data_IF_106353899566
#
_entry.id   IF_106353899566
#
_cell.length_a   1.000
_cell.length_b   1.000
_cell.length_c   1.000
_cell.angle_alpha   90.00
_cell.angle_beta   90.00
_cell.angle_gamma   90.00
#
_symmetry.space_group_name_H-M   'P 1'
#
loop_
_entity.id
_entity.type
_entity.pdbx_description
1 polymer ?
#
# COMPACT_ATOMS: atom_id res chain seq x y z
N UNK A 1 -16.60 4.51 3.85
CA UNK A 1 -15.65 5.36 3.06
C UNK A 1 -14.47 4.74 2.50
N UNK A 2 -13.88 4.66 1.16
CA UNK A 2 -12.61 4.44 0.38
C UNK A 2 -11.87 5.72 0.11
N UNK A 3 -10.33 5.64 0.23
CA UNK A 3 -10.20 7.12 0.07
C UNK A 3 -8.69 6.02 -0.73
N UNK A 4 -7.85 7.38 -1.52
CA UNK A 4 -6.84 6.86 -2.21
C UNK A 4 -6.03 8.47 -2.73
N UNK A 5 -5.52 8.77 -1.50
CA UNK A 5 -5.31 10.24 -2.07
C UNK A 5 -4.01 10.37 -1.89
N UNK A 6 -2.97 9.50 -2.52
CA UNK A 6 -1.94 9.31 -2.46
C UNK A 6 -0.62 9.44 -0.92
N UNK A 7 0.30 8.97 -0.78
CA UNK A 7 1.49 8.99 0.43
C UNK A 7 1.24 10.79 1.32
N UNK A 8 0.79 11.69 0.20
CA UNK A 8 1.14 12.78 0.85
C UNK A 8 -0.69 13.43 1.03
N UNK A 9 -1.59 12.00 1.23
CA UNK A 9 -2.99 12.63 1.65
C UNK A 9 -3.40 12.76 2.45
N UNK A 10 -2.80 11.34 3.14
CA UNK A 10 -3.28 11.62 5.02
C UNK A 10 -2.01 12.54 6.05
N UNK A 11 -2.48 13.70 5.23
CA UNK A 11 -1.53 15.10 6.09
C UNK A 11 -2.21 16.10 6.55
N UNK A 12 -1.57 16.12 8.08
CA UNK A 12 -2.04 17.61 9.09
C UNK A 12 -1.80 18.94 8.34
N UNK A 13 -2.75 19.68 8.25
CA UNK A 13 -2.24 20.96 7.60
C UNK A 13 -2.91 22.21 8.56
N UNK A 14 -1.73 23.00 8.98
CA UNK A 14 -2.33 23.61 9.98
C UNK A 14 -3.01 25.24 9.51
N UNK A 15 -3.37 25.43 8.28
CA UNK A 15 -3.73 25.98 7.64
C UNK A 15 -5.28 26.05 7.16
N UNK A 16 -5.93 24.37 7.34
CA UNK A 16 -7.07 24.51 7.73
C UNK A 16 -7.40 24.86 8.34
N UNK A 17 -9.04 25.16 7.98
CA UNK A 17 -9.83 26.07 9.44
C UNK A 17 -11.17 25.01 8.95
N UNK A 18 -12.47 25.16 9.71
CA UNK A 18 -13.64 24.23 10.02
C UNK A 18 -14.43 25.33 8.90
N UNK A 19 -14.26 26.78 8.95
CA UNK A 19 -15.05 27.52 8.01
C UNK A 19 -14.56 27.50 6.49
N UNK A 20 -13.44 26.65 6.46
CA UNK A 20 -12.84 26.55 4.58
C UNK A 20 -13.81 26.14 3.86
N UNK A 21 -14.06 26.30 2.85
CA UNK A 21 -15.26 25.86 1.50
C UNK A 21 -14.59 25.36 0.58
N UNK A 22 -14.12 24.04 0.18
CA UNK A 22 -13.69 23.26 1.04
C UNK A 22 -12.04 23.18 1.78
N UNK A 23 -12.22 23.01 3.06
CA UNK A 23 -10.81 22.82 3.36
C UNK A 23 -9.95 22.33 2.08
N UNK A 24 -8.10 22.16 2.81
CA UNK A 24 -7.29 22.15 2.00
C UNK A 24 -7.14 20.85 1.80
N UNK A 25 -6.80 20.17 3.30
CA UNK A 25 -6.43 18.77 3.59
C UNK A 25 -7.28 17.41 3.14
N UNK A 26 -7.13 16.42 2.88
CA UNK A 26 -8.40 15.53 3.01
C UNK A 26 -8.90 15.28 4.56
N UNK A 27 -7.96 15.02 5.07
CA UNK A 27 -8.60 14.64 6.79
C UNK A 27 -9.33 15.88 7.71
N UNK A 28 -8.93 17.39 6.83
CA UNK A 28 -9.60 18.46 7.22
C UNK A 28 -11.25 18.17 6.51
N UNK A 29 -11.63 17.72 5.30
CA UNK A 29 -12.44 17.63 4.82
C UNK A 29 -13.57 16.51 5.31
N UNK A 30 -12.78 15.28 5.71
CA UNK A 30 -13.07 14.44 6.48
C UNK A 30 -14.14 14.58 7.95
N UNK A 31 -12.97 15.39 8.45
CA UNK A 31 -13.73 16.00 9.76
C UNK A 31 -14.76 16.85 9.66
N UNK A 32 -15.11 18.31 8.62
CA UNK A 32 -15.97 18.24 8.35
C UNK A 32 -17.49 17.84 7.51
N UNK A 33 -16.97 16.63 7.43
CA UNK A 33 -18.28 15.79 6.79
C UNK A 33 -18.75 14.91 8.15
N UNK A 34 -17.51 14.34 9.04
CA UNK A 34 -18.38 13.50 10.20
C UNK A 34 -18.72 14.10 11.07
N UNK A 35 -18.42 16.09 11.11
CA UNK A 35 -19.32 17.06 12.22
C UNK A 35 -20.97 17.22 11.49
N UNK A 36 -20.92 17.62 10.29
CA UNK A 36 -22.17 17.36 9.69
C UNK A 36 -23.09 16.81 10.19
N UNK A 37 -22.28 15.31 9.69
CA UNK A 37 -22.80 14.01 10.06
C UNK A 37 -23.73 13.98 11.48
N UNK A 38 -22.63 13.43 12.04
CA UNK A 38 -22.89 14.14 13.69
C UNK A 38 -24.11 14.80 14.19
N UNK A 39 -24.75 15.85 13.65
CA UNK A 39 -25.13 17.36 13.64
C UNK A 39 -26.31 16.72 13.27
N UNK A 40 -26.57 16.08 12.25
CA UNK A 40 -27.81 15.76 10.99
C UNK A 40 -28.41 14.86 11.63
N UNK A 41 -27.34 13.97 12.44
CA UNK A 41 -28.08 12.71 13.19
C UNK A 41 -27.70 12.59 14.56
N UNK A 42 -27.93 13.68 15.40
CA UNK A 42 -27.99 13.93 16.65
C UNK A 42 -27.01 12.69 17.18
N UNK A 43 -25.99 12.71 17.34
CA UNK A 43 -24.85 11.84 17.43
C UNK A 43 -25.29 10.45 17.58
N UNK A 44 -26.49 9.84 16.47
CA UNK A 44 -27.18 8.11 16.39
C UNK A 44 -25.29 7.50 16.39
N UNK A 45 -25.36 6.28 17.09
CA UNK A 45 -24.24 5.78 17.10
C UNK A 45 -24.09 4.26 15.54
N UNK A 46 -25.53 4.11 15.56
CA UNK A 46 -25.42 3.51 13.85
C UNK A 46 -25.51 4.42 12.57
N UNK A 47 -25.08 5.39 12.67
CA UNK A 47 -24.88 6.39 12.03
C UNK A 47 -23.46 6.79 11.62
N UNK A 48 -22.32 5.92 12.08
CA UNK A 48 -21.28 6.16 12.17
C UNK A 48 -20.92 5.39 10.63
N UNK A 49 -19.57 6.02 10.28
CA UNK A 49 -19.00 4.97 8.70
C UNK A 49 -17.87 4.23 9.13
N UNK A 50 -18.02 3.16 8.69
CA UNK A 50 -15.98 2.55 8.07
C UNK A 50 -15.29 3.51 7.48
N UNK A 51 -13.97 3.13 7.26
CA UNK A 51 -12.87 4.18 6.30
C UNK A 51 -12.30 3.05 6.29
N UNK A 52 -11.56 3.11 5.07
CA UNK A 52 -10.96 1.99 4.11
C UNK A 52 -10.18 2.71 3.11
N UNK A 53 -9.17 3.59 3.90
CA UNK A 53 -8.03 4.12 3.12
C UNK A 53 -6.90 3.20 2.44
N UNK A 54 -6.99 3.54 1.80
CA UNK A 54 -5.88 2.59 0.92
C UNK A 54 -4.73 3.61 0.25
N UNK A 55 -4.07 4.77 1.26
CA UNK A 55 -3.11 5.49 0.90
C UNK A 55 -1.75 4.42 1.31
N UNK A 56 -0.47 4.54 0.92
CA UNK A 56 0.50 3.58 0.95
C UNK A 56 1.38 4.09 2.36
N UNK A 57 0.87 4.54 3.24
CA UNK A 57 1.30 5.31 4.54
C UNK A 57 0.75 3.77 6.03
N UNK A 58 1.96 4.23 6.68
CA UNK A 58 2.05 2.67 7.62
C UNK A 58 1.24 3.20 8.75
N UNK A 59 -0.29 2.46 8.90
CA UNK A 59 -1.46 2.51 9.62
C UNK A 59 -2.20 3.35 9.48
N UNK A 60 -2.24 3.37 8.09
CA UNK A 60 -3.13 4.56 7.05
C UNK A 60 -4.55 5.01 8.03
N UNK A 61 -5.45 4.17 8.41
CA UNK A 61 -6.56 3.76 9.57
C UNK A 61 -6.17 4.93 10.61
N UNK A 62 -5.40 4.48 11.27
CA UNK A 62 -5.29 5.03 12.35
C UNK A 62 -4.56 6.43 12.40
N UNK A 63 -3.47 6.69 11.38
CA UNK A 63 -3.02 8.16 10.98
C UNK A 63 -4.01 9.17 10.38
N UNK A 64 -5.26 8.28 9.85
CA UNK A 64 -6.31 9.30 9.46
C UNK A 64 -7.32 9.22 10.58
N UNK A 65 -7.39 8.82 11.60
CA UNK A 65 -8.67 8.90 12.81
C UNK A 65 -8.02 9.89 13.86
N UNK A 66 -6.56 10.20 13.94
CA UNK A 66 -5.66 11.05 14.95
C UNK A 66 -6.06 12.27 14.06
N UNK A 67 -5.61 12.21 13.34
CA UNK A 67 -5.61 13.21 11.91
C UNK A 67 -7.49 14.49 12.18
N UNK A 68 -8.48 13.56 12.21
CA UNK A 68 -9.70 14.12 12.59
C UNK A 68 -9.65 14.09 13.80
N UNK A 69 -9.56 13.31 14.80
CA UNK A 69 -9.19 13.83 16.16
C UNK A 69 -9.06 14.94 16.19
N UNK A 70 -7.24 15.43 15.90
CA UNK A 70 -6.77 16.43 16.54
C UNK A 70 -7.52 17.51 15.89
N UNK A 71 -8.05 17.63 14.55
CA UNK A 71 -8.99 18.78 14.13
C UNK A 71 -9.94 18.81 14.65
N UNK A 72 -10.73 18.11 15.37
CA UNK A 72 -12.16 17.94 15.78
C UNK A 72 -11.61 18.51 17.62
N UNK A 73 -10.53 18.48 18.30
CA UNK A 73 -10.56 19.21 19.17
C UNK A 73 -9.97 20.98 19.18
N UNK A 74 -9.18 21.04 17.61
CA UNK A 74 -8.38 21.97 17.31
C UNK A 74 -9.18 23.10 17.16
N UNK A 75 -10.55 22.87 16.67
CA UNK A 75 -11.71 23.53 15.61
C UNK A 75 -12.76 23.34 17.13
N UNK A 76 -12.57 22.76 17.95
CA UNK A 76 -13.91 22.92 19.12
C UNK A 76 -14.54 22.22 18.92
N UNK A 77 -14.58 21.10 18.27
CA UNK A 77 -16.34 20.64 17.91
C UNK A 77 -16.85 19.78 19.24
N UNK A 78 -16.47 19.83 20.15
CA UNK A 78 -17.49 19.23 21.54
C UNK A 78 -16.72 17.58 21.80
N UNK A 79 -16.76 17.66 22.56
CA UNK A 79 -16.54 16.03 23.75
C UNK A 79 -17.23 15.00 22.70
N UNK A 80 -18.48 15.70 22.80
CA UNK A 80 -19.55 13.95 22.86
C UNK A 80 -19.45 13.57 21.11
N UNK A 81 -18.82 15.23 20.26
CA UNK A 81 -18.67 14.65 18.56
C UNK A 81 -17.04 13.90 18.57
N UNK A 82 -15.93 14.11 19.59
CA UNK A 82 -15.00 13.29 19.31
C UNK A 82 -15.38 11.52 20.40
N UNK A 83 -15.88 11.46 21.28
CA UNK A 83 -16.56 10.16 21.71
C UNK A 83 -17.30 9.53 20.65
N UNK A 84 -17.95 10.37 19.62
CA UNK A 84 -19.18 9.59 18.28
C UNK A 84 -17.65 9.26 17.56
N UNK A 85 -16.74 9.76 17.41
CA UNK A 85 -15.70 9.42 16.38
C UNK A 85 -15.06 8.16 16.89
N UNK A 86 -14.87 7.80 18.54
CA UNK A 86 -14.27 6.75 18.49
C UNK A 86 -15.19 5.63 18.73
N UNK A 87 -16.29 5.53 18.88
CA UNK A 87 -17.53 5.15 19.05
C UNK A 87 -18.69 4.77 18.21
N UNK A 88 -18.48 5.18 17.45
CA UNK A 88 -19.66 4.97 16.36
C UNK A 88 -19.09 4.76 14.44
N UNK A 89 -17.35 5.44 14.95
CA UNK A 89 -17.03 5.31 13.16
C UNK A 89 -16.01 3.77 13.51
N UNK A 90 -15.75 3.35 12.51
CA UNK A 90 -14.35 2.39 12.56
C UNK A 90 -13.66 2.92 11.25
N UNK A 91 -12.01 3.10 12.00
CA UNK A 91 -10.92 3.60 10.98
C UNK A 91 -10.12 2.08 10.78
N UNK A 92 -10.13 1.28 9.68
CA UNK A 92 -9.73 0.10 9.53
C UNK A 92 -8.22 0.63 8.55
N UNK A 93 -7.15 0.56 8.99
CA UNK A 93 -6.02 0.15 8.48
C UNK A 93 -6.20 -0.67 7.63
N UNK A 94 -4.86 -0.82 6.25
CA UNK A 94 -5.42 -1.84 5.36
C UNK A 94 -3.98 -1.57 4.67
N UNK A 95 -3.92 -2.44 4.21
CA UNK A 95 -2.74 -2.81 2.81
C UNK A 95 -3.25 -3.63 1.80
N UNK A 96 -3.01 -2.65 0.23
CA UNK A 96 -3.60 -2.98 -0.91
C UNK A 96 -2.39 -3.15 -1.69
N UNK A 97 -2.08 -4.41 -2.89
CA UNK A 97 -1.60 -4.88 -3.53
C UNK A 97 -2.14 -5.66 -4.54
N UNK A 98 -1.58 -4.38 -6.01
CA UNK A 98 -1.87 -4.99 -7.26
C UNK A 98 -0.87 -3.54 -7.83
N UNK A 99 -0.16 -4.43 -8.90
CA UNK A 99 0.75 -3.68 -10.18
C UNK A 99 -0.24 -3.40 -11.38
N UNK A 100 -0.04 -1.45 -11.09
CA UNK A 100 -0.64 -0.61 -11.50
C UNK A 100 -0.18 -0.06 -12.69
N UNK A 101 -0.13 0.29 -14.08
CA UNK A 101 1.21 0.26 -14.84
C UNK A 101 0.90 1.92 -15.57
N UNK A 102 -0.92 2.33 -15.26
CA UNK A 102 -1.10 3.47 -15.78
C UNK A 102 -2.13 3.39 -17.43
N UNK A 103 -1.91 4.16 -17.83
CA UNK A 103 -2.18 4.14 -19.53
C UNK A 103 -1.59 3.23 -20.28
N UNK A 104 -1.88 2.56 -20.85
CA UNK A 104 -1.07 1.67 -21.74
C UNK A 104 -1.01 2.38 -23.22
N UNK A 105 -0.08 3.46 -23.43
CA UNK A 105 0.04 4.60 -24.23
C UNK A 105 0.18 3.52 -26.04
N UNK A 106 1.02 2.37 -25.45
CA UNK A 106 1.80 1.90 -26.93
C UNK A 106 0.85 0.55 -27.40
N UNK A 107 0.35 0.42 -26.44
CA UNK A 107 -0.94 -0.52 -27.13
C UNK A 107 -2.27 -0.50 -27.29
N UNK A 108 -2.40 1.19 -26.46
CA UNK A 108 -3.90 1.80 -26.68
C UNK A 108 -4.54 1.51 -27.92
N UNK A 109 -4.45 2.07 -29.35
CA UNK A 109 -5.07 1.84 -30.50
C UNK A 109 -5.15 0.50 -30.78
N UNK A 110 -4.58 -0.25 -30.40
CA UNK A 110 -5.16 -2.39 -30.71
C UNK A 110 -6.03 -2.53 -29.56
N UNK A 111 -6.10 -2.01 -28.58
CA UNK A 111 -6.71 -2.76 -27.24
C UNK A 111 -8.08 -1.68 -27.84
N UNK A 112 -8.21 -0.66 -28.42
CA UNK A 112 -9.77 0.36 -28.75
C UNK A 112 -10.22 -0.39 -30.19
N UNK A 113 -9.36 -1.06 -30.89
CA UNK A 113 -9.64 -1.72 -31.82
C UNK A 113 -10.05 -3.24 -31.83
N UNK A 114 -9.81 -4.11 -30.71
CA UNK A 114 -10.40 -5.20 -30.14
C UNK A 114 -11.59 -4.72 -29.57
N UNK A 115 -11.62 -3.84 -28.69
CA UNK A 115 -13.03 -3.40 -27.45
C UNK A 115 -13.96 -2.85 -28.10
N UNK A 116 -13.70 -1.99 -29.41
CA UNK A 116 -14.80 -1.47 -30.48
C UNK A 116 -15.11 -0.01 -30.08
N UNK A 117 -14.68 0.65 -29.11
CA UNK A 117 -14.90 1.84 -28.28
C UNK A 117 -13.40 2.53 -28.16
N UNK A 118 -13.33 3.68 -28.00
CA UNK A 118 -12.53 5.07 -27.41
C UNK A 118 -12.27 5.23 -25.89
N UNK A 119 -10.82 4.57 -25.48
CA UNK A 119 -11.75 5.01 -23.90
C UNK A 119 -9.86 5.86 -23.59
N UNK A 120 -10.42 6.90 -23.00
CA UNK A 120 -9.87 8.09 -22.40
C UNK A 120 -9.06 7.57 -21.07
N UNK A 121 -10.02 6.94 -20.21
CA UNK A 121 -9.61 5.90 -18.56
C UNK A 121 -8.65 4.91 -18.44
N UNK A 122 -8.42 4.39 -19.62
CA UNK A 122 -8.20 2.97 -19.85
C UNK A 122 -6.64 2.82 -18.59
N UNK A 123 -7.00 1.93 -18.03
CA UNK A 123 -5.66 1.38 -16.59
C UNK A 123 -5.38 0.28 -17.37
N UNK A 124 -3.98 -0.34 -17.41
CA UNK A 124 -3.31 -1.19 -17.58
C UNK A 124 -2.85 -1.81 -16.13
N UNK A 125 -3.51 -3.23 -15.23
CA UNK A 125 -3.19 -3.86 -14.17
C UNK A 125 -2.98 -5.22 -14.47
N UNK A 126 -2.01 -5.73 -13.03
CA UNK A 126 -2.31 -7.33 -12.75
C UNK A 126 -3.04 -7.89 -12.73
N UNK A 127 -3.46 -8.98 -13.14
CA UNK A 127 -4.50 -9.97 -12.51
C UNK A 127 -4.13 -10.01 -10.96
N UNK A 128 -3.45 -10.48 -10.43
CA UNK A 128 -3.50 -10.25 -8.99
C UNK A 128 -3.84 -9.55 -8.31
N UNK A 129 -4.91 -9.54 -7.01
CA UNK A 129 -4.71 -8.41 -5.95
C UNK A 129 -4.96 -8.89 -4.70
N UNK A 130 -4.00 -8.15 -3.68
CA UNK A 130 -4.74 -8.35 -2.43
C UNK A 130 -5.00 -7.23 -1.55
N UNK A 131 -6.64 -7.11 -0.80
CA UNK A 131 -6.77 -6.16 0.28
C UNK A 131 -6.85 -6.90 1.15
N UNK A 132 -5.58 -6.72 2.14
CA UNK A 132 -5.97 -6.85 3.48
C UNK A 132 -6.91 -5.52 4.32
N UNK A 133 -7.42 -5.79 5.72
CA UNK A 133 -8.35 -4.92 6.38
C UNK A 133 -7.99 -4.95 7.91
N UNK A 134 -7.36 -4.37 8.41
CA UNK A 134 -7.36 -4.06 9.69
C UNK A 134 -8.37 -3.93 10.48
N UNK A 135 -9.49 -5.04 10.75
CA UNK A 135 -10.88 -4.64 11.97
C UNK A 135 -11.30 -5.54 12.50
N UNK A 136 -12.58 -5.16 13.14
CA UNK A 136 -13.29 -6.71 13.49
C UNK A 136 -14.37 -7.35 12.28
N UNK A 137 -13.94 -8.89 12.78
CA UNK A 137 -14.28 -10.04 11.88
C UNK A 137 -16.04 -9.47 11.38
N UNK A 138 -16.48 -8.93 12.34
CA UNK A 138 -17.99 -8.72 11.39
C UNK A 138 -17.90 -7.70 10.14
N UNK A 139 -16.96 -6.73 10.03
CA UNK A 139 -16.73 -6.04 8.60
C UNK A 139 -17.22 -7.18 7.35
N UNK A 140 -16.45 -8.68 7.60
CA UNK A 140 -16.64 -9.71 6.59
C UNK A 140 -18.23 -9.89 6.29
N UNK A 141 -18.86 -9.60 6.52
CA UNK A 141 -20.56 -9.76 6.40
C UNK A 141 -20.59 -8.54 6.21
N UNK A 142 -20.49 -7.65 6.30
CA UNK A 142 -21.11 -6.15 6.74
C UNK A 142 -20.90 -5.94 5.67
N UNK A 143 -19.73 -6.29 4.48
CA UNK A 143 -18.71 -5.66 3.63
C UNK A 143 -19.51 -6.93 2.39
N UNK A 144 -20.46 -8.16 2.98
CA UNK A 144 -20.50 -9.07 2.29
C UNK A 144 -18.83 -9.77 1.22
N UNK A 145 -18.11 -9.86 1.75
CA UNK A 145 -16.45 -10.68 1.64
C UNK A 145 -16.98 -12.07 1.97
N UNK A 146 -17.60 -12.55 2.90
CA UNK A 146 -18.05 -13.65 3.51
C UNK A 146 -18.69 -14.43 2.09
N UNK A 147 -19.40 -13.71 0.99
CA UNK A 147 -20.10 -14.05 -0.31
C UNK A 147 -19.61 -14.59 -1.17
N UNK A 148 -18.02 -14.01 -1.32
CA UNK A 148 -17.65 -13.53 -2.40
C UNK A 148 -16.27 -14.60 -2.56
N UNK A 149 -15.70 -15.19 -3.24
CA UNK A 149 -14.57 -15.50 -3.61
C UNK A 149 -13.08 -14.40 -4.08
N UNK A 150 -13.31 -13.67 -3.14
CA UNK A 150 -12.12 -12.49 -3.72
C UNK A 150 -11.19 -12.66 -2.13
N UNK A 151 -9.56 -12.05 -3.19
CA UNK A 151 -8.62 -11.92 -2.69
C UNK A 151 -8.26 -11.09 -1.60
N UNK A 152 -9.84 -10.71 -0.52
CA UNK A 152 -10.13 -9.29 0.48
C UNK A 152 -9.93 -10.13 1.92
N UNK A 153 -8.60 -10.01 2.76
CA UNK A 153 -8.96 -10.51 4.41
C UNK A 153 -9.62 -9.48 5.45
N UNK A 154 -9.82 -9.66 5.95
CA UNK A 154 -9.86 -8.98 7.10
C UNK A 154 -9.30 -9.49 8.21
N UNK A 155 -8.38 -9.10 8.93
CA UNK A 155 -7.34 -9.78 9.73
C UNK A 155 -7.34 -8.53 11.00
N UNK A 156 -7.31 -9.03 12.17
CA UNK A 156 -6.69 -8.35 13.92
C UNK A 156 -5.53 -7.89 13.95
N UNK A 157 -4.34 -8.56 12.86
CA UNK A 157 -3.56 -7.38 12.94
C UNK A 157 -2.63 -7.92 11.20
N UNK A 158 -2.09 -6.61 10.84
CA UNK A 158 -1.50 -6.67 9.17
C UNK A 158 -0.26 -6.35 9.04
N UNK A 159 0.15 -6.03 10.22
CA UNK A 159 2.16 -5.77 10.45
C UNK A 159 2.61 -7.18 10.04
N UNK A 160 2.19 -8.49 10.25
CA UNK A 160 2.80 -9.54 9.45
C UNK A 160 3.06 -9.52 7.76
N UNK A 161 1.85 -9.17 7.03
CA UNK A 161 1.49 -9.05 5.45
C UNK A 161 2.15 -7.69 5.09
N UNK A 162 2.17 -6.59 6.31
CA UNK A 162 2.96 -5.91 5.46
C UNK A 162 4.46 -5.87 5.35
N UNK A 163 4.87 -6.46 6.66
CA UNK A 163 6.26 -7.12 6.67
C UNK A 163 6.88 -7.53 5.21
N UNK A 164 6.45 -8.61 5.12
CA UNK A 164 6.19 -9.58 3.98
C UNK A 164 6.40 -9.18 2.59
N UNK A 165 5.41 -8.32 2.49
CA UNK A 165 5.16 -6.93 1.50
C UNK A 165 6.27 -6.32 0.97
N UNK A 166 6.81 -5.48 2.26
CA UNK A 166 7.73 -4.48 2.20
C UNK A 166 8.82 -5.45 2.36
N UNK A 167 9.18 -6.25 2.77
CA UNK A 167 10.75 -6.81 2.74
C UNK A 167 10.82 -7.36 1.04
N UNK A 168 9.72 -8.65 0.68
CA UNK A 168 10.12 -9.59 -0.55
C UNK A 168 9.51 -9.27 -1.49
N UNK A 169 8.03 -8.02 -2.10
CA UNK A 169 7.96 -7.38 -3.25
C UNK A 169 8.35 -6.14 -3.31
N UNK A 170 8.13 -5.33 -2.39
CA UNK A 170 9.17 -3.87 -2.67
C UNK A 170 10.38 -4.10 -2.44
N UNK A 171 10.82 -4.83 -1.52
CA UNK A 171 12.53 -4.95 -1.54
C UNK A 171 12.84 -5.07 -2.56
N UNK A 172 12.85 -6.59 -2.95
CA UNK A 172 12.85 -6.99 -4.54
C UNK A 172 12.88 -5.63 -5.81
N UNK A 173 11.96 -5.19 -5.68
CA UNK A 173 12.09 -4.12 -6.84
C UNK A 173 12.85 -2.89 -6.39
N UNK A 174 13.32 -2.64 -5.41
CA UNK A 174 14.24 -0.97 -4.91
C UNK A 174 15.76 -2.19 -4.86
N UNK A 175 15.70 -3.24 -4.76
CA UNK A 175 17.23 -3.61 -4.92
C UNK A 175 17.62 -4.41 -6.21
N UNK A 176 16.50 -4.69 -6.98
CA UNK A 176 16.76 -4.95 -8.49
C UNK A 176 17.07 -3.89 -8.97
N UNK A 177 16.58 -2.52 -8.85
CA UNK A 177 16.84 -1.14 -10.08
C UNK A 177 18.56 -0.88 -10.06
N UNK A 178 19.19 -0.52 -9.16
CA UNK A 178 20.86 0.06 -9.24
C UNK A 178 21.65 -1.19 -9.80
N UNK A 179 21.07 -2.37 -10.13
CA UNK A 179 21.93 -3.37 -10.20
C UNK A 179 21.45 -3.93 -11.66
N UNK A 180 20.01 -3.95 -12.16
CA UNK A 180 19.61 -4.17 -13.60
C UNK A 180 19.78 -2.94 -14.23
N UNK A 181 19.46 -1.86 -13.86
CA UNK A 181 19.55 -0.48 -14.52
C UNK A 181 21.27 -0.28 -15.45
N UNK A 182 22.53 -0.63 -14.66
CA UNK A 182 23.40 -0.25 -14.46
C UNK A 182 23.74 -1.20 -15.72
N UNK A 183 23.33 -2.70 -15.47
CA UNK A 183 23.39 -3.69 -16.70
C UNK A 183 22.65 -3.43 -18.20
N UNK A 184 22.18 -2.30 -18.18
CA UNK A 184 21.32 -1.60 -19.60
C UNK A 184 20.24 -2.38 -19.47
N UNK A 185 19.42 -3.16 -18.69
CA UNK A 185 18.02 -3.99 -18.42
C UNK A 185 16.98 -2.59 -17.98
N UNK A 186 16.06 -2.49 -19.10
CA UNK A 186 15.17 -1.04 -18.63
C UNK A 186 13.74 -1.79 -17.68
N UNK A 187 13.47 -2.80 -17.87
CA UNK A 187 12.08 -3.95 -17.24
C UNK A 187 12.55 -4.37 -16.11
N UNK A 188 11.44 -4.77 -15.23
CA UNK A 188 11.32 -5.46 -14.40
C UNK A 188 11.68 -7.13 -15.17
N UNK A 189 10.47 -7.70 -15.82
CA UNK A 189 10.63 -8.78 -17.02
C UNK A 189 11.93 -8.85 -17.60
N UNK A 190 12.49 -8.25 -17.68
CA UNK A 190 13.94 -8.47 -18.58
C UNK A 190 14.71 -9.07 -17.16
N UNK A 191 14.88 -8.26 -16.28
CA UNK A 191 15.70 -8.12 -15.08
C UNK A 191 15.64 -9.60 -14.87
N UNK A 192 14.02 -10.18 -14.63
CA UNK A 192 13.51 -11.86 -14.28
C UNK A 192 14.42 -12.54 -15.18
N UNK A 193 14.69 -12.38 -16.15
CA UNK A 193 15.19 -13.09 -17.44
C UNK A 193 16.48 -13.31 -17.44
N UNK A 194 16.79 -12.08 -17.13
CA UNK A 194 18.54 -12.04 -16.73
C UNK A 194 19.46 -13.07 -16.38
N UNK A 195 20.46 -13.59 -17.01
CA UNK A 195 21.37 -14.70 -16.40
C UNK A 195 22.04 -14.17 -15.05
N UNK A 196 21.84 -12.91 -15.23
CA UNK A 196 23.09 -12.59 -14.02
C UNK A 196 22.17 -12.12 -12.80
N UNK A 197 21.30 -11.28 -12.91
CA UNK A 197 19.93 -10.18 -12.25
C UNK A 197 19.34 -11.02 -11.44
N UNK A 198 18.81 -11.96 -12.08
CA UNK A 198 17.76 -12.70 -11.52
C UNK A 198 18.24 -14.06 -10.47
N UNK A 199 19.12 -14.38 -10.56
CA UNK A 199 20.27 -15.17 -9.14
C UNK A 199 20.30 -14.22 -8.02
N UNK A 200 21.14 -12.46 -8.32
CA UNK A 200 21.35 -11.87 -7.65
C UNK A 200 20.02 -11.39 -6.62
N UNK A 201 18.93 -11.03 -7.72
CA UNK A 201 17.72 -10.84 -6.94
C UNK A 201 17.29 -12.11 -5.87
N UNK A 202 17.12 -13.16 -6.09
CA UNK A 202 16.69 -14.63 -5.32
C UNK A 202 17.79 -14.96 -4.63
N UNK A 203 19.06 -14.74 -4.78
CA UNK A 203 20.04 -15.26 -3.50
C UNK A 203 19.77 -14.02 -2.40
N UNK A 204 19.47 -12.82 -2.93
CA UNK A 204 19.13 -11.92 -1.77
C UNK A 204 17.62 -12.18 -1.04
N UNK A 205 16.77 -12.69 -1.64
CA UNK A 205 15.43 -12.89 -1.17
C UNK A 205 15.53 -13.99 0.15
N UNK A 206 16.45 -15.23 -0.84
CA UNK A 206 16.78 -16.49 -0.02
C UNK A 206 17.39 -15.95 1.14
N UNK A 207 18.81 -15.77 0.56
CA UNK A 207 19.77 -15.85 1.82
C UNK A 207 19.45 -14.98 2.96
N UNK A 208 19.02 -13.36 2.55
CA UNK A 208 19.13 -12.49 3.25
C UNK A 208 17.80 -11.77 4.00
N UNK A 209 16.45 -11.53 3.31
CA UNK A 209 15.10 -10.93 3.58
C UNK A 209 14.25 -11.87 4.15
N UNK A 210 14.95 -13.36 3.67
CA UNK A 210 13.72 -14.27 3.87
C UNK A 210 13.89 -14.60 5.81
N UNK A 211 15.46 -14.75 5.71
CA UNK A 211 15.78 -15.01 7.43
C UNK A 211 15.42 -13.98 8.09
N UNK A 212 15.51 -12.74 7.57
CA UNK A 212 15.71 -11.33 8.26
C UNK A 212 14.14 -11.32 9.23
N UNK A 213 12.90 -11.38 8.04
CA UNK A 213 11.69 -11.68 8.66
C UNK A 213 11.35 -12.78 9.62
N UNK A 214 10.19 -12.17 10.47
CA UNK A 214 9.81 -13.02 11.86
C UNK A 214 8.50 -13.74 11.34
N UNK A 215 8.85 -15.03 10.29
CA UNK A 215 7.43 -15.06 9.80
C UNK A 215 7.36 -16.93 9.51
N UNK A 216 6.32 -17.45 9.52
CA UNK A 216 7.11 -18.76 8.76
C UNK A 216 7.86 -18.90 7.08
N UNK A 217 8.74 -19.56 7.62
CA UNK A 217 9.76 -19.80 5.96
C UNK A 217 8.68 -19.92 4.56
N UNK A 218 8.05 -21.11 5.08
CA UNK A 218 7.37 -21.86 3.83
C UNK A 218 6.22 -20.66 3.20
N UNK A 219 5.76 -19.96 4.20
CA UNK A 219 4.79 -19.22 3.70
C UNK A 219 5.47 -17.76 3.57
N UNK A 220 6.74 -17.71 3.48
CA UNK A 220 7.42 -16.33 3.44
C UNK A 220 8.24 -16.55 1.53
N UNK A 221 8.56 -17.97 1.25
CA UNK A 221 8.83 -18.93 0.17
C UNK A 221 7.73 -18.93 -0.95
N UNK A 222 7.08 -19.55 -0.73
CA UNK A 222 5.40 -19.70 -1.61
C UNK A 222 5.37 -18.36 -1.90
N UNK A 223 5.35 -16.74 -1.24
CA UNK A 223 5.14 -15.51 -1.16
C UNK A 223 6.01 -14.87 -2.26
N UNK A 224 7.52 -15.21 -2.15
CA UNK A 224 8.62 -14.92 -2.50
C UNK A 224 8.43 -15.36 -4.27
N UNK A 225 7.75 -16.85 -4.29
CA UNK A 225 7.59 -17.44 -5.71
C UNK A 225 6.51 -16.82 -5.98
N UNK A 226 5.47 -16.30 -5.73
CA UNK A 226 4.37 -15.78 -6.37
C UNK A 226 4.68 -14.68 -6.90
N UNK A 227 5.78 -13.57 -6.43
CA UNK A 227 6.63 -12.51 -6.31
C UNK A 227 7.39 -12.02 -7.85
N UNK A 228 7.99 -13.70 -7.61
CA UNK A 228 8.45 -13.78 -8.80
C UNK A 228 7.92 -14.03 -10.13
N UNK A 229 6.51 -14.84 -10.45
CA UNK A 229 6.06 -15.03 -11.35
C UNK A 229 4.93 -13.96 -11.44
N UNK A 230 4.87 -12.98 -10.48
CA UNK A 230 3.92 -11.97 -10.93
C UNK A 230 5.27 -10.77 -11.93
N UNK A 231 6.80 -10.88 -11.40
CA UNK A 231 7.66 -10.45 -12.51
C UNK A 231 7.77 -10.44 -13.61
N UNK A 232 7.59 -11.98 -13.53
CA UNK A 232 7.63 -12.62 -15.36
C UNK A 232 6.74 -12.36 -16.94
N UNK A 233 5.24 -11.98 -15.43
CA UNK A 233 4.00 -11.17 -16.06
C UNK A 233 4.57 -10.58 -17.77
N UNK A 234 4.30 -11.30 -18.90
CA UNK A 234 4.74 -10.52 -20.39
C UNK A 234 3.46 -9.25 -20.83
N UNK A 235 2.84 -9.21 -19.84
CA UNK A 235 1.81 -8.19 -20.08
C UNK A 235 1.92 -7.19 -19.68
N UNK A 236 2.82 -7.14 -18.81
CA UNK A 236 3.06 -6.07 -18.02
C UNK A 236 4.58 -5.35 -17.90
N UNK A 237 4.30 -3.85 -19.03
CA UNK A 237 5.69 -3.37 -18.93
C UNK A 237 6.23 -2.58 -18.03
N UNK A 238 6.77 -2.91 -16.53
CA UNK A 238 6.56 -1.96 -15.59
C UNK A 238 8.67 -1.96 -15.65
N UNK A 239 8.87 -0.45 -16.24
CA UNK A 239 9.87 0.13 -16.39
C UNK A 239 10.58 0.37 -15.11
N UNK A 240 12.09 0.00 -14.91
CA UNK A 240 13.05 0.01 -13.36
C UNK A 240 13.03 1.92 -13.47
N UNK A 241 12.88 2.70 -14.06
CA UNK A 241 12.87 4.38 -13.93
C UNK A 241 11.98 4.70 -13.49
N UNK A 242 10.78 3.96 -14.03
CA UNK A 242 9.29 4.38 -13.01
C UNK A 242 9.58 4.06 -11.73
N UNK A 243 10.42 2.51 -10.97
CA UNK A 243 10.66 2.20 -9.65
C UNK A 243 11.91 2.84 -9.02
N UNK A 244 12.56 3.65 -9.97
CA UNK A 244 13.73 4.46 -9.39
C UNK A 244 13.28 5.62 -8.85
N UNK A 245 12.28 6.19 -9.13
CA UNK A 245 11.86 7.62 -8.62
C UNK A 245 11.66 7.54 -6.67
N UNK A 246 12.34 8.67 -6.03
CA UNK A 246 12.02 8.77 -4.79
C UNK A 246 13.15 7.20 -4.19
N UNK A 247 14.32 6.57 -4.78
CA UNK A 247 14.64 6.00 -4.20
C UNK A 247 15.47 5.62 -2.85
N UNK A 248 15.52 6.89 -2.26
CA UNK A 248 16.36 6.91 -0.99
C UNK A 248 15.44 6.56 0.32
N UNK A 249 13.93 7.41 -0.01
CA UNK A 249 12.77 7.19 0.46
C UNK A 249 12.44 5.91 1.01
N UNK A 250 12.29 4.93 -0.34
CA UNK A 250 12.19 3.61 -0.68
C UNK A 250 13.41 2.50 -0.03
N UNK A 251 14.44 3.17 -0.37
CA UNK A 251 15.52 2.18 0.43
C UNK A 251 15.52 2.15 1.88
N UNK A 252 15.67 3.19 2.50
CA UNK A 252 15.11 3.75 4.58
C UNK A 252 14.01 2.88 4.75
N UNK A 253 12.48 2.63 3.89
CA UNK A 253 11.85 2.13 4.01
C UNK A 253 11.84 0.34 3.97
N UNK A 254 12.20 0.04 2.76
CA UNK A 254 12.11 -1.41 2.24
C UNK A 254 13.50 -2.19 2.57
N UNK A 255 14.72 -1.80 2.38
CA UNK A 255 15.83 -2.15 2.16
C UNK A 255 16.44 -2.42 4.27
N UNK A 256 16.67 -0.94 4.37
CA UNK A 256 17.43 -0.87 5.89
C UNK A 256 16.79 -1.36 6.80
N UNK A 257 15.60 -1.80 7.14
CA UNK A 257 15.21 -2.13 8.15
C UNK A 257 15.82 -4.12 8.47
N UNK A 258 15.62 -4.95 7.24
CA UNK A 258 15.73 -5.72 6.66
C UNK A 258 18.01 -5.79 6.54
N UNK A 259 18.45 -4.84 6.33
CA UNK A 259 19.79 -4.87 6.60
C UNK A 259 20.61 -4.86 8.06
N UNK A 260 19.71 -3.81 8.52
CA UNK A 260 19.54 -3.85 9.84
C UNK A 260 20.00 -5.78 10.82
N UNK A 261 18.61 -5.55 10.46
CA UNK A 261 18.08 -6.80 11.21
C UNK A 261 19.01 -8.24 10.71
N UNK A 262 19.06 -8.34 9.19
CA UNK A 262 20.74 -9.37 9.05
C UNK A 262 21.48 -8.86 9.80
N UNK A 263 22.01 -8.09 9.83
CA UNK A 263 23.47 -7.40 10.58
C UNK A 263 23.32 -7.45 12.11
N UNK A 264 22.46 -7.80 12.80
CA UNK A 264 22.17 -8.04 14.32
C UNK A 264 22.44 -9.26 14.13
N UNK A 265 21.41 -10.25 13.62
CA UNK A 265 21.04 -11.37 13.95
C UNK A 265 22.44 -12.01 13.00
N UNK A 266 23.31 -11.86 12.55
CA UNK A 266 24.42 -12.92 11.46
C UNK A 266 26.02 -12.36 12.31
N UNK A 267 25.41 -11.09 12.95
CA UNK A 267 27.05 -10.24 13.14
C UNK A 267 27.69 -9.81 12.01
N UNK A 268 27.63 -9.81 10.88
CA UNK A 268 28.32 -9.75 9.50
C UNK A 268 27.58 -8.76 8.97
N UNK A 269 27.75 -7.73 7.77
CA UNK A 269 27.03 -6.83 6.81
C UNK A 269 26.40 -7.87 5.29
N UNK A 270 25.16 -8.04 5.43
CA UNK A 270 24.62 -8.63 3.99
C UNK A 270 25.05 -8.44 2.77
N UNK A 271 25.75 -9.40 2.20
CA UNK A 271 26.19 -8.76 1.12
C UNK A 271 25.92 -8.48 -0.18
N UNK A 272 24.39 -8.96 -0.55
CA UNK A 272 23.97 -8.71 -1.72
C UNK A 272 22.85 -7.65 -1.22
N UNK A 273 22.18 -7.31 -0.11
CA UNK A 273 21.39 -5.82 0.22
C UNK A 273 22.84 -4.98 0.48
N UNK A 274 23.97 -5.17 0.82
CA UNK A 274 24.93 -4.11 0.63
C UNK A 274 25.12 -3.40 -0.70
N UNK A 275 25.06 -4.69 -1.80
CA UNK A 275 25.27 -4.32 -3.04
C UNK A 275 24.33 -3.24 -3.50
N UNK A 276 23.15 -4.03 -3.30
CA UNK A 276 21.95 -3.28 -3.78
C UNK A 276 21.87 -1.47 -3.22
#
# INVERSE_FOLDING_TARGET
MVSNTTEAGIVYNEQDTFNAFPPVSFPAKVTQFLFRRFEHFDGAQDMGLIFLPCELIDANGEALKQIVLRYANEWQLGEAFCDWIMTANTFCSTLVDRIVTGNPKDELSELEGVLGYQDHFVVAAEYFYLFVIQGPKWLETKLKLDQLSLNIKVVEDITPYKQRKVGILNGAHTAMVPVAYLCGIDTVSEAINDQDVYPFLNCLLEDEVIPSLDMDKDELKAFKDSVIDRFKNPYIKHYLISIALNSLTKFKTRLLPQLIAFTEKQGTAPRYLALA
#
